data_IF_812891639711
#
_entry.id   IF_812891639711
#
_cell.length_a   1.000
_cell.length_b   1.000
_cell.length_c   1.000
_cell.angle_alpha   90.00
_cell.angle_beta   90.00
_cell.angle_gamma   90.00
#
_symmetry.space_group_name_H-M   'P 1'
#
loop_
_entity.id
_entity.type
_entity.pdbx_description
1 polymer ?
#
# COMPACT_ATOMS: atom_id res chain seq x y z
N UNK A 1 26.47 22.71 -11.58
CA UNK A 1 25.59 22.24 -11.03
C UNK A 1 25.58 22.89 -9.70
N UNK A 2 25.11 24.24 -8.85
CA UNK A 2 25.41 24.92 -8.14
C UNK A 2 24.91 24.24 -6.61
N UNK A 3 24.93 24.63 -5.36
CA UNK A 3 24.45 24.16 -3.91
C UNK A 3 22.96 24.36 -4.14
N UNK A 4 22.48 25.44 -4.96
CA UNK A 4 21.03 26.05 -4.79
C UNK A 4 20.21 24.51 -5.67
N UNK A 5 20.97 24.93 -6.93
CA UNK A 5 20.57 23.81 -7.76
C UNK A 5 20.28 22.11 -6.93
N UNK A 6 21.44 22.25 -6.55
CA UNK A 6 20.79 20.69 -5.76
C UNK A 6 19.92 20.78 -4.75
N UNK A 7 19.84 21.94 -3.94
CA UNK A 7 18.98 22.06 -3.22
C UNK A 7 17.54 22.19 -3.66
N UNK A 8 17.15 22.48 -4.41
CA UNK A 8 15.73 22.38 -5.40
C UNK A 8 15.48 20.86 -6.14
N UNK A 9 16.98 20.49 -6.70
CA UNK A 9 16.40 19.09 -7.22
C UNK A 9 16.27 18.18 -5.50
N UNK A 10 16.48 18.33 -4.50
CA UNK A 10 15.92 17.78 -3.35
C UNK A 10 14.61 18.12 -2.81
N UNK A 11 14.58 19.36 -2.64
CA UNK A 11 12.68 19.65 -2.54
C UNK A 11 11.91 18.63 -4.15
N UNK A 12 12.53 19.32 -5.07
CA UNK A 12 11.40 18.44 -5.81
C UNK A 12 11.24 16.95 -5.91
N UNK A 13 12.14 16.59 -5.42
CA UNK A 13 12.25 15.18 -5.12
C UNK A 13 11.67 14.56 -4.07
N UNK A 14 11.35 14.88 -3.03
CA UNK A 14 10.59 14.61 -1.71
C UNK A 14 9.49 15.39 -2.28
N UNK A 15 8.97 16.03 -2.89
CA UNK A 15 7.61 16.56 -3.43
C UNK A 15 6.71 15.90 -4.15
N UNK A 16 7.57 15.19 -5.06
CA UNK A 16 7.00 13.68 -5.73
C UNK A 16 6.64 12.80 -4.58
N UNK A 17 7.58 12.68 -3.74
CA UNK A 17 7.48 11.26 -3.01
C UNK A 17 6.40 11.77 -2.12
N UNK A 18 5.68 12.44 -1.59
CA UNK A 18 5.30 13.26 -0.79
C UNK A 18 3.63 13.17 -1.72
N UNK A 19 3.73 13.60 -2.88
CA UNK A 19 2.58 13.40 -4.14
C UNK A 19 2.30 12.02 -4.21
N UNK A 20 3.28 10.84 -4.62
CA UNK A 20 3.06 9.81 -4.85
C UNK A 20 2.44 8.84 -3.52
N UNK A 21 2.82 9.27 -2.19
CA UNK A 21 2.33 8.98 -1.13
C UNK A 21 0.91 9.11 -0.58
N UNK A 22 0.02 10.13 -1.32
CA UNK A 22 -0.66 11.15 -1.48
C UNK A 22 -1.62 10.13 -2.08
N UNK A 23 -1.06 9.90 -3.21
CA UNK A 23 -2.09 8.99 -4.16
C UNK A 23 -2.08 8.10 -3.71
N UNK A 24 -1.49 7.17 -3.47
CA UNK A 24 -1.58 5.28 -3.23
C UNK A 24 -2.01 5.97 -1.65
N UNK A 25 -2.70 6.72 -0.76
CA UNK A 25 -3.09 6.88 0.02
C UNK A 25 -5.07 6.95 -0.41
N UNK A 26 -4.92 7.66 -1.23
CA UNK A 26 -6.26 8.18 -1.58
C UNK A 26 -6.98 6.82 -2.42
N UNK A 27 -6.33 6.08 -3.60
CA UNK A 27 -6.32 4.88 -3.93
C UNK A 27 -6.61 3.92 -3.01
N UNK A 28 -6.35 3.86 -1.96
CA UNK A 28 -6.71 2.82 -0.92
C UNK A 28 -8.15 3.46 -0.29
N UNK A 29 -8.41 4.69 0.28
CA UNK A 29 -9.52 5.38 0.95
C UNK A 29 -10.77 5.24 -0.38
N UNK A 30 -10.38 4.95 -1.54
CA UNK A 30 -11.53 4.94 -2.61
C UNK A 30 -11.80 3.45 -2.76
N UNK A 31 -11.09 2.67 -2.72
CA UNK A 31 -11.39 0.84 -2.68
C UNK A 31 -11.93 0.77 -1.16
N UNK A 32 -11.32 1.48 -0.09
CA UNK A 32 -12.25 0.81 1.06
C UNK A 32 -13.74 1.57 0.86
N UNK A 33 -14.07 2.53 0.42
CA UNK A 33 -15.34 3.16 0.48
C UNK A 33 -16.47 2.76 -0.63
N UNK A 34 -15.65 2.12 -1.87
CA UNK A 34 -16.45 1.00 -2.84
C UNK A 34 -17.25 -0.12 -1.89
N UNK A 35 -16.10 -0.79 -0.84
CA UNK A 35 -15.77 -2.14 -0.69
C UNK A 35 -17.69 -1.85 0.88
N UNK A 36 -17.01 -0.77 1.50
CA UNK A 36 -18.34 -0.40 2.10
C UNK A 36 -19.84 -0.06 1.83
N UNK A 37 -19.66 0.44 0.30
CA UNK A 37 -20.74 0.88 -0.33
C UNK A 37 -21.44 -0.53 -0.78
N UNK A 38 -20.35 -1.37 -0.95
CA UNK A 38 -20.65 -2.94 -2.11
C UNK A 38 -21.79 -3.78 -0.39
N UNK A 39 -20.76 -3.40 0.85
CA UNK A 39 -21.50 -4.14 2.17
C UNK A 39 -22.72 -3.63 2.52
N UNK A 40 -22.92 -2.24 2.22
CA UNK A 40 -24.26 -1.87 2.73
C UNK A 40 -25.45 -2.27 1.31
N UNK A 41 -25.21 -2.76 0.58
CA UNK A 41 -26.26 -3.06 -0.75
C UNK A 41 -26.43 -2.25 -1.50
N UNK A 42 -25.53 -1.02 -2.01
CA UNK A 42 -25.44 -0.34 -3.32
C UNK A 42 -25.33 -1.01 -3.98
N UNK A 43 -25.78 -0.75 -5.49
CA UNK A 43 -25.87 -0.97 -6.70
C UNK A 43 -24.39 -1.01 -7.24
N UNK A 44 -23.36 -1.92 -8.11
CA UNK A 44 -22.29 -1.72 -8.10
C UNK A 44 -22.13 -0.63 -9.78
N UNK A 45 -23.25 -0.49 -10.31
CA UNK A 45 -23.78 0.36 -11.66
C UNK A 45 -23.55 1.69 -11.00
N UNK A 46 -24.30 1.92 -9.86
CA UNK A 46 -24.55 3.15 -9.59
C UNK A 46 -22.92 3.41 -8.74
N UNK A 47 -22.40 2.67 -8.31
CA UNK A 47 -21.21 3.06 -7.50
C UNK A 47 -20.27 3.18 -8.73
N UNK A 48 -19.93 2.39 -9.42
CA UNK A 48 -19.21 2.77 -10.97
C UNK A 48 -19.59 4.06 -11.48
N UNK A 49 -20.24 4.35 -11.59
CA UNK A 49 -21.10 5.75 -12.21
C UNK A 49 -20.23 6.97 -11.67
N UNK A 50 -20.57 7.15 -9.73
CA UNK A 50 -19.92 7.88 -9.17
C UNK A 50 -17.97 7.71 -9.27
N UNK A 51 -17.16 6.48 -9.47
CA UNK A 51 -16.47 6.43 -9.13
C UNK A 51 -15.12 6.59 -10.49
N UNK A 52 -16.12 6.46 -11.47
CA UNK A 52 -15.57 6.55 -13.33
C UNK A 52 -14.64 5.32 -13.64
N UNK A 53 -15.27 3.98 -12.97
CA UNK A 53 -14.61 2.83 -13.02
C UNK A 53 -15.67 1.62 -13.49
N UNK A 54 -15.62 0.69 -14.47
CA UNK A 54 -16.04 -0.64 -14.56
C UNK A 54 -17.26 -1.12 -13.61
N UNK A 55 -18.18 -1.58 -14.19
CA UNK A 55 -19.05 -2.44 -12.62
C UNK A 55 -18.17 -3.66 -12.13
N UNK A 56 -17.50 -4.16 -13.10
CA UNK A 56 -16.23 -5.81 -13.14
C UNK A 56 -15.29 -5.68 -12.14
N UNK A 57 -14.49 -4.12 -12.31
CA UNK A 57 -13.66 -3.43 -11.68
C UNK A 57 -14.11 -3.69 -9.60
N UNK A 58 -15.51 -2.57 -9.83
CA UNK A 58 -15.77 -2.45 -8.83
C UNK A 58 -16.25 -3.90 -7.86
N UNK A 59 -16.78 -5.08 -8.52
CA UNK A 59 -17.20 -6.32 -7.65
C UNK A 59 -15.56 -7.46 -7.71
N UNK A 60 -14.84 -7.16 -8.45
CA UNK A 60 -13.57 -7.24 -8.12
C UNK A 60 -13.06 -6.77 -7.01
N UNK A 61 -12.67 -5.65 -6.59
CA UNK A 61 -12.30 -5.46 -5.62
C UNK A 61 -13.36 -5.97 -4.12
N UNK A 62 -14.36 -6.33 -4.24
CA UNK A 62 -15.28 -6.80 -2.87
C UNK A 62 -14.68 -8.41 -2.74
N UNK A 63 -13.95 -8.65 -3.86
CA UNK A 63 -13.36 -10.06 -3.69
C UNK A 63 -11.77 -10.13 -3.13
N UNK A 64 -11.25 -8.89 -3.62
CA UNK A 64 -9.71 -8.54 -3.17
C UNK A 64 -9.20 -8.34 -1.60
N UNK A 65 -10.68 -7.91 -0.84
CA UNK A 65 -10.47 -7.09 0.63
C UNK A 65 -10.55 -8.34 1.84
N UNK A 66 -10.80 -9.65 1.51
CA UNK A 66 -10.96 -10.84 2.09
C UNK A 66 -10.28 -11.67 2.40
N UNK A 67 -8.88 -11.27 1.46
CA UNK A 67 -7.60 -11.68 1.45
C UNK A 67 -6.60 -10.67 2.39
N UNK A 68 -6.41 -11.58 3.99
CA UNK A 68 -5.40 -10.86 4.24
C UNK A 68 -3.81 -11.08 3.68
N UNK A 69 -3.33 -10.02 3.98
CA UNK A 69 -1.62 -10.15 3.01
C UNK A 69 -0.95 -11.15 3.94
N UNK A 70 -0.69 -12.34 3.53
CA UNK A 70 -0.15 -13.71 4.04
C UNK A 70 1.33 -12.93 3.94
N UNK A 71 1.98 -12.11 4.89
CA UNK A 71 3.08 -11.97 5.73
C UNK A 71 3.49 -13.53 6.57
N UNK A 72 3.55 -14.66 5.44
CA UNK A 72 3.67 -15.54 6.12
C UNK A 72 5.00 -15.67 7.30
N UNK A 73 4.71 -15.65 8.60
CA UNK A 73 5.60 -15.72 9.76
C UNK A 73 7.02 -15.95 9.76
N UNK A 74 7.22 -16.98 8.47
CA UNK A 74 8.80 -17.78 8.10
C UNK A 74 9.22 -16.89 7.79
N UNK A 75 9.13 -15.97 6.88
CA UNK A 75 10.24 -14.90 6.76
C UNK A 75 10.94 -14.17 7.99
N UNK A 76 10.51 -14.01 8.85
CA UNK A 76 11.21 -13.59 10.08
C UNK A 76 12.16 -14.64 10.56
N UNK A 77 13.33 -14.83 9.88
CA UNK A 77 14.03 -15.66 10.76
C UNK A 77 15.00 -14.57 11.69
N UNK A 78 14.78 -14.72 12.67
CA UNK A 78 15.85 -14.24 14.10
C UNK A 78 16.97 -15.18 13.52
N UNK A 79 18.32 -14.39 13.28
CA UNK A 79 19.42 -14.97 12.99
C UNK A 79 20.13 -14.67 14.70
N UNK A 80 20.27 -15.73 15.00
CA UNK A 80 20.69 -15.73 16.47
C UNK A 80 22.38 -16.29 16.06
N UNK A 81 23.38 -15.59 16.25
CA UNK A 81 24.83 -15.95 15.93
C UNK A 81 24.76 -17.18 17.17
N UNK A 82 25.51 -18.55 16.10
CA UNK A 82 26.22 -19.81 17.65
C UNK A 82 27.23 -19.03 18.32
N UNK A 83 26.39 -19.10 20.12
CA UNK A 83 27.39 -19.17 21.00
C UNK A 83 28.58 -19.64 20.44
N UNK A 84 29.68 -19.03 20.44
CA UNK A 84 31.04 -18.91 20.76
C UNK A 84 31.35 -19.58 21.77
N UNK A 85 31.78 -21.56 21.44
CA UNK A 85 32.27 -22.08 22.94
C UNK A 85 33.43 -21.64 23.33
N UNK A 86 33.59 -21.50 24.23
CA UNK A 86 35.25 -21.08 24.67
C UNK A 86 36.17 -22.66 24.93
N UNK A 87 36.90 -22.85 24.18
CA UNK A 87 38.15 -24.15 24.20
C UNK A 87 39.09 -23.36 25.13
N UNK A 88 39.59 -23.51 26.32
CA UNK A 88 40.79 -23.80 26.84
C UNK A 88 40.38 -23.61 28.69
N UNK A 89 41.33 -24.52 29.34
CA UNK A 89 42.62 -25.36 29.10
C UNK A 89 42.77 -26.19 30.35
#
# INVERSE_FOLDING_TARGET
MSAEDRHQLAVAAADKEAAAFELDHAELNLKEAIVVALEHGEDPEVIAEVVDLDPEEILELKESVDQPPLLSLDDITPAVPPASVPSAG
#
